data_IF_160677477327
#
_entry.id   IF_160677477327
#
_cell.length_a   1.000
_cell.length_b   1.000
_cell.length_c   1.000
_cell.angle_alpha   90.00
_cell.angle_beta   90.00
_cell.angle_gamma   90.00
#
_symmetry.space_group_name_H-M   'P 1'
#
loop_
_entity.id
_entity.type
_entity.pdbx_description
1 polymer ?
#
# COMPACT_ATOMS: atom_id res chain seq x y z
N UNK A 1 3.69 24.29 29.63
CA UNK A 1 4.55 24.28 29.41
C UNK A 1 5.86 22.93 29.56
N UNK A 2 5.16 22.47 29.82
CA UNK A 2 6.49 21.04 29.96
C UNK A 2 5.80 19.84 29.02
N UNK A 3 4.63 19.90 28.19
CA UNK A 3 4.24 19.27 27.45
C UNK A 3 5.08 19.48 25.93
N UNK A 4 5.10 20.79 25.63
CA UNK A 4 5.45 21.13 24.41
C UNK A 4 7.45 20.91 24.21
N UNK A 5 7.25 20.41 25.69
CA UNK A 5 9.13 20.43 25.47
C UNK A 5 9.33 18.94 25.89
N UNK A 6 8.28 18.45 26.38
CA UNK A 6 8.37 16.49 26.33
C UNK A 6 7.91 15.97 24.73
N UNK A 7 7.22 16.66 24.26
CA UNK A 7 6.99 15.51 22.77
C UNK A 7 8.02 16.92 21.78
N UNK A 8 8.95 17.65 21.98
CA UNK A 8 9.94 17.57 21.47
C UNK A 8 11.24 16.95 21.69
N UNK A 9 11.29 16.45 22.84
CA UNK A 9 12.00 15.50 23.51
C UNK A 9 11.80 14.15 22.66
N UNK A 10 10.31 13.57 22.88
CA UNK A 10 9.91 12.33 22.49
C UNK A 10 10.21 12.32 20.59
N UNK A 11 9.93 13.26 19.66
CA UNK A 11 10.34 13.46 18.36
C UNK A 11 11.58 13.23 18.15
N UNK A 12 12.47 14.23 19.29
CA UNK A 12 13.94 13.79 18.55
C UNK A 12 14.25 12.76 19.09
N UNK A 13 14.37 11.98 20.36
CA UNK A 13 14.12 10.75 19.87
C UNK A 13 13.95 9.92 18.76
N UNK A 14 12.66 9.95 18.92
CA UNK A 14 12.45 8.98 18.04
C UNK A 14 12.77 9.37 16.79
N UNK A 15 13.21 10.52 15.73
CA UNK A 15 13.82 11.10 14.71
C UNK A 15 15.73 10.45 15.06
N UNK A 16 15.86 10.38 16.24
CA UNK A 16 17.57 9.27 16.19
C UNK A 16 17.77 7.94 16.29
N UNK A 17 16.14 7.40 17.01
CA UNK A 17 16.38 5.86 16.69
C UNK A 17 16.03 6.07 15.55
N UNK A 18 15.04 5.96 14.24
CA UNK A 18 14.77 5.83 13.02
C UNK A 18 16.61 6.56 12.38
N UNK A 19 16.76 7.26 12.45
CA UNK A 19 18.00 7.88 11.84
C UNK A 19 19.19 6.63 11.93
N UNK A 20 19.61 5.97 13.14
CA UNK A 20 20.20 5.15 13.50
C UNK A 20 19.98 3.71 12.88
N UNK A 21 18.54 3.52 12.44
CA UNK A 21 18.16 2.55 12.59
C UNK A 21 18.58 2.57 10.58
N UNK A 22 18.18 3.30 10.02
CA UNK A 22 18.44 3.69 8.72
C UNK A 22 20.13 3.81 8.73
N UNK A 23 20.80 4.51 9.59
CA UNK A 23 22.04 4.25 8.97
C UNK A 23 22.67 2.93 9.20
N UNK A 24 22.52 1.80 10.16
CA UNK A 24 22.22 0.41 10.44
C UNK A 24 22.04 -0.46 9.50
N UNK A 25 20.72 0.12 8.64
CA UNK A 25 20.25 -0.79 7.69
C UNK A 25 20.72 -0.73 6.72
N UNK A 26 21.15 0.83 6.20
CA UNK A 26 22.20 1.35 5.16
C UNK A 26 23.46 0.50 5.19
N UNK A 27 24.24 0.19 6.12
CA UNK A 27 25.39 0.01 6.05
C UNK A 27 25.60 -1.83 6.19
N UNK A 28 24.38 -2.15 6.42
CA UNK A 28 24.26 -3.57 6.74
C UNK A 28 24.03 -4.26 4.47
N UNK A 29 23.15 -3.45 3.88
CA UNK A 29 22.59 -3.35 2.97
C UNK A 29 24.01 -3.12 1.79
N UNK A 30 24.85 -2.07 1.56
CA UNK A 30 25.84 -1.55 1.06
C UNK A 30 26.99 -1.98 1.07
N UNK A 31 26.95 -2.41 2.58
CA UNK A 31 28.01 -3.32 2.94
C UNK A 31 28.83 -5.02 2.22
N UNK A 32 27.22 -5.33 1.47
CA UNK A 32 27.21 -6.65 1.21
C UNK A 32 26.78 -6.81 -0.40
N UNK A 33 28.05 -6.95 -0.96
CA UNK A 33 27.69 -7.25 -2.26
C UNK A 33 26.71 -7.61 -2.96
N UNK A 34 26.33 -8.45 -2.19
CA UNK A 34 25.02 -9.93 -3.24
C UNK A 34 23.75 -8.99 -2.90
N UNK A 35 23.68 -8.57 -1.79
CA UNK A 35 22.52 -7.02 -1.45
C UNK A 35 22.62 -6.19 -2.05
N UNK A 36 23.54 -5.62 -2.60
CA UNK A 36 23.39 -4.67 -3.69
C UNK A 36 23.02 -5.07 -4.64
N UNK A 37 23.48 -6.28 -5.42
CA UNK A 37 23.45 -6.98 -6.64
C UNK A 37 21.67 -7.28 -6.87
N UNK A 38 21.17 -7.72 -5.61
CA UNK A 38 19.24 -7.44 -5.13
C UNK A 38 19.54 -6.75 -5.85
N UNK A 39 19.11 -5.37 -4.94
CA UNK A 39 18.80 -3.94 -5.31
C UNK A 39 19.23 -3.64 -6.25
N UNK A 40 19.88 -3.91 -7.28
CA UNK A 40 20.38 -3.45 -8.63
C UNK A 40 19.20 -3.93 -9.16
N UNK A 41 19.19 -5.63 -9.23
CA UNK A 41 18.27 -6.57 -10.16
C UNK A 41 16.88 -5.89 -9.89
N UNK A 42 16.53 -5.12 -8.66
CA UNK A 42 15.07 -4.84 -8.39
C UNK A 42 14.73 -3.45 -9.37
N UNK A 43 15.89 -2.72 -9.58
CA UNK A 43 15.61 -1.65 -10.16
C UNK A 43 15.58 -1.87 -11.86
N UNK A 44 16.13 -3.28 -12.58
CA UNK A 44 15.99 -3.64 -13.27
C UNK A 44 14.68 -3.44 -14.20
N UNK A 45 13.55 -3.76 -13.41
CA UNK A 45 12.24 -4.14 -14.03
C UNK A 45 12.02 -2.52 -14.04
N UNK A 46 12.07 -1.75 -13.16
CA UNK A 46 11.97 -0.90 -13.15
C UNK A 46 12.69 0.53 -14.42
N UNK A 47 13.76 0.09 -14.89
CA UNK A 47 14.49 0.75 -15.73
C UNK A 47 14.36 0.34 -17.09
N UNK A 48 13.90 -0.97 -17.14
CA UNK A 48 13.58 -1.88 -18.28
C UNK A 48 11.71 -1.14 -18.56
N UNK A 49 11.36 -1.42 -17.52
CA UNK A 49 9.78 -0.83 -17.54
C UNK A 49 9.94 0.76 -18.17
N UNK A 50 10.89 1.70 -17.75
CA UNK A 50 10.50 2.75 -17.89
C UNK A 50 11.47 3.37 -19.45
N UNK A 51 12.20 2.47 -20.06
CA UNK A 51 12.83 2.49 -21.44
C UNK A 51 12.33 2.08 -22.29
N UNK A 52 11.52 0.06 -22.19
CA UNK A 52 10.98 -0.34 -22.93
C UNK A 52 9.73 0.28 -23.45
N UNK A 53 9.17 0.83 -22.35
CA UNK A 53 7.84 1.28 -22.55
C UNK A 53 7.48 2.67 -22.82
N UNK A 54 8.85 3.50 -22.89
CA UNK A 54 8.52 5.28 -23.42
C UNK A 54 8.32 5.21 -24.48
N UNK A 55 8.40 4.75 -25.58
CA UNK A 55 8.16 5.20 -26.92
C UNK A 55 7.92 4.19 -28.40
N UNK A 56 8.10 2.79 -28.09
CA UNK A 56 8.42 2.25 -29.05
C UNK A 56 7.22 0.84 -29.48
N UNK A 57 6.83 0.52 -28.01
CA UNK A 57 6.14 -0.62 -28.16
C UNK A 57 4.18 -0.21 -27.91
N UNK A 58 3.71 0.55 -27.79
CA UNK A 58 2.48 0.78 -28.18
C UNK A 58 1.37 0.36 -29.52
N UNK A 59 2.03 -0.37 -29.97
CA UNK A 59 1.69 -1.22 -31.48
C UNK A 59 1.83 -2.33 -31.31
N UNK A 60 2.85 -2.97 -30.60
CA UNK A 60 2.72 -4.42 -30.41
C UNK A 60 2.61 -4.98 -29.18
N UNK A 61 2.48 -4.93 -28.08
CA UNK A 61 1.77 -5.50 -27.14
C UNK A 61 0.24 -5.60 -27.17
N UNK A 62 -0.29 -6.97 -26.66
CA UNK A 62 -1.60 -7.34 -26.55
C UNK A 62 -2.25 -6.43 -25.55
N UNK A 63 -3.20 -5.78 -26.28
CA UNK A 63 -4.46 -5.00 -25.31
C UNK A 63 -4.19 -5.11 -23.88
N UNK A 64 -4.52 -6.07 -23.55
CA UNK A 64 -4.31 -6.75 -22.14
C UNK A 64 -3.35 -5.63 -21.19
N UNK A 65 -2.15 -5.63 -21.64
CA UNK A 65 -1.52 -4.17 -20.75
C UNK A 65 -1.33 -2.85 -20.31
N UNK A 66 -2.55 -2.48 -20.98
CA UNK A 66 -3.15 -1.49 -21.44
C UNK A 66 -2.13 -0.30 -21.50
N UNK A 67 -2.68 0.12 -23.31
CA UNK A 67 -1.89 1.53 -23.72
C UNK A 67 -2.09 2.68 -23.41
N UNK A 68 -0.99 3.27 -23.09
CA UNK A 68 -0.92 5.12 -23.05
C UNK A 68 -2.36 5.95 -23.13
N UNK A 69 -3.44 5.41 -24.01
CA UNK A 69 -4.76 5.82 -24.23
C UNK A 69 -5.82 5.81 -23.43
N UNK A 70 -5.56 4.10 -22.87
CA UNK A 70 -6.65 4.21 -21.26
C UNK A 70 -6.70 4.81 -20.26
N UNK A 71 -5.58 5.75 -20.30
CA UNK A 71 -5.70 6.44 -19.15
C UNK A 71 -5.63 7.97 -19.25
N UNK A 72 -5.99 8.43 -20.65
CA UNK A 72 -6.23 10.04 -20.52
C UNK A 72 -7.57 10.33 -20.70
N UNK A 73 -8.13 11.43 -19.86
CA UNK A 73 -7.14 12.59 -19.18
C UNK A 73 -7.19 12.15 -18.07
N UNK A 74 -6.15 12.19 -16.85
CA UNK A 74 -6.27 13.00 -15.59
C UNK A 74 -5.97 14.24 -15.53
N UNK A 75 -7.08 14.96 -15.22
CA UNK A 75 -6.70 16.62 -14.92
C UNK A 75 -5.74 16.68 -13.84
N UNK A 76 -4.41 16.80 -14.38
CA UNK A 76 -3.29 17.38 -13.76
C UNK A 76 -3.10 18.87 -13.23
N UNK A 77 -4.13 19.32 -12.72
CA UNK A 77 -4.21 20.59 -12.09
C UNK A 77 -3.14 20.50 -11.02
N UNK A 78 -2.83 21.77 -10.66
CA UNK A 78 -1.74 22.23 -9.43
C UNK A 78 -2.59 21.72 -8.23
N UNK A 79 -3.93 22.39 -8.32
CA UNK A 79 -5.05 22.28 -7.00
C UNK A 79 -4.70 20.12 -7.01
N UNK A 80 -4.99 19.71 -7.88
CA UNK A 80 -4.87 18.10 -7.32
C UNK A 80 -3.40 17.88 -7.32
N UNK A 81 -2.66 17.95 -7.55
CA UNK A 81 -1.60 17.16 -7.10
C UNK A 81 -1.07 18.15 -5.60
N UNK A 82 -1.93 19.09 -5.20
CA UNK A 82 -1.43 19.55 -3.90
C UNK A 82 -2.28 18.89 -3.16
N UNK A 83 -3.64 18.57 -3.68
CA UNK A 83 -4.69 17.59 -2.76
C UNK A 83 -4.12 16.40 -2.56
N UNK A 84 -3.78 15.65 -3.61
CA UNK A 84 -3.18 13.90 -3.45
C UNK A 84 -1.55 13.85 -2.60
N UNK A 85 -1.03 14.99 -2.44
CA UNK A 85 0.29 15.52 -1.32
C UNK A 85 -0.47 15.46 -0.10
N UNK A 86 -1.42 16.35 0.12
CA UNK A 86 -1.74 16.08 1.46
C UNK A 86 -2.96 15.14 2.04
N UNK A 87 -3.51 14.78 1.01
CA UNK A 87 -4.11 13.12 1.35
C UNK A 87 -3.32 11.83 1.41
N UNK A 88 -1.53 12.03 0.82
CA UNK A 88 -1.03 10.93 0.69
C UNK A 88 -0.52 11.24 2.67
N UNK A 89 0.44 12.26 2.52
CA UNK A 89 1.09 12.72 4.06
C UNK A 89 -0.28 12.27 5.16
N UNK A 90 -2.02 12.62 4.86
CA UNK A 90 -2.31 12.48 5.71
C UNK A 90 -2.91 11.10 6.30
N UNK A 91 -3.33 10.32 5.03
CA UNK A 91 -3.15 8.67 5.40
C UNK A 91 -2.39 7.71 5.43
N UNK A 92 -0.71 8.49 5.23
CA UNK A 92 0.85 8.18 6.19
C UNK A 92 0.41 8.24 7.03
N UNK A 93 0.42 9.16 7.90
CA UNK A 93 0.50 9.25 9.34
C UNK A 93 -0.49 8.58 9.64
N UNK A 94 -2.00 8.77 9.76
CA UNK A 94 -2.95 7.29 9.96
C UNK A 94 -2.36 5.99 10.05
N UNK A 95 -2.05 5.80 8.89
CA UNK A 95 -1.80 4.34 8.26
C UNK A 95 -0.72 3.91 8.89
N UNK A 96 0.44 4.74 9.75
CA UNK A 96 1.95 4.44 10.32
C UNK A 96 1.58 4.63 11.85
N UNK A 97 0.72 5.58 12.39
CA UNK A 97 0.00 5.05 13.82
C UNK A 97 -0.57 3.80 14.47
N UNK A 98 -1.61 3.17 13.05
CA UNK A 98 -2.72 2.36 13.48
C UNK A 98 -1.70 0.79 13.06
N UNK A 99 -0.51 1.07 11.69
CA UNK A 99 -0.11 -0.28 11.48
C UNK A 99 -1.15 -0.81 10.67
N UNK A 100 -2.33 0.06 10.48
CA UNK A 100 -3.17 -1.09 9.25
C UNK A 100 -2.43 -0.99 7.52
N UNK A 101 -2.77 -1.54 6.99
CA UNK A 101 -2.37 -1.05 5.04
C UNK A 101 -3.05 -0.29 5.08
N UNK A 102 -2.67 1.18 4.33
CA UNK A 102 -3.18 2.18 3.94
C UNK A 102 -4.51 2.02 3.02
N UNK A 103 -4.82 1.28 2.37
CA UNK A 103 -5.55 1.38 0.77
C UNK A 103 -6.93 1.47 1.58
N UNK A 104 -7.33 0.89 2.36
CA UNK A 104 -8.99 1.51 2.86
C UNK A 104 -8.89 3.20 3.00
N UNK A 105 -8.03 3.53 2.89
CA UNK A 105 -8.29 5.38 2.65
C UNK A 105 -7.88 6.29 1.78
N UNK A 106 -6.67 5.73 1.25
CA UNK A 106 -6.33 6.49 0.10
C UNK A 106 -6.82 6.20 -0.95
N UNK A 107 -7.55 5.37 -1.96
CA UNK A 107 -8.36 5.11 -2.89
C UNK A 107 -9.06 5.75 -2.76
N UNK A 108 -10.10 5.57 -1.27
CA UNK A 108 -11.26 6.53 -1.53
C UNK A 108 -11.26 7.66 -1.06
N UNK A 109 -10.37 8.46 -0.56
CA UNK A 109 -9.75 9.86 -0.43
C UNK A 109 -9.49 10.45 -1.87
N UNK A 110 -8.36 9.74 -2.99
CA UNK A 110 -7.83 10.22 -4.23
C UNK A 110 -9.28 10.14 -4.99
N UNK A 111 -10.33 8.72 -5.06
CA UNK A 111 -11.55 9.18 -5.67
C UNK A 111 -12.33 10.06 -5.29
N UNK A 112 -12.66 10.70 -4.06
CA UNK A 112 -13.28 12.08 -3.75
C UNK A 112 -12.92 13.13 -3.73
N UNK A 113 -11.39 13.15 -3.87
CA UNK A 113 -10.40 14.28 -5.19
C UNK A 113 -10.40 14.43 -6.55
N UNK A 114 -11.97 13.42 -6.85
CA UNK A 114 -11.77 13.77 -8.24
C UNK A 114 -11.03 12.83 -8.71
N UNK A 115 -10.46 11.82 -8.55
CA UNK A 115 -9.33 10.93 -9.38
C UNK A 115 -9.84 9.89 -10.22
N UNK A 116 -9.80 9.52 -10.99
CA UNK A 116 -10.39 8.50 -11.20
C UNK A 116 -10.03 6.89 -10.97
N UNK A 117 -11.36 6.09 -10.26
CA UNK A 117 -10.86 5.28 -9.33
C UNK A 117 -9.82 3.98 -9.97
N UNK A 118 -9.80 3.82 -11.17
CA UNK A 118 -8.48 3.15 -11.94
C UNK A 118 -7.44 2.98 -11.56
N UNK A 119 -7.03 4.78 -11.44
CA UNK A 119 -5.80 5.48 -11.63
C UNK A 119 -5.63 5.65 -9.90
N UNK A 120 -6.81 5.98 -9.26
CA UNK A 120 -6.77 5.70 -7.31
C UNK A 120 -5.94 4.07 -7.34
N UNK A 121 -6.88 3.33 -7.21
CA UNK A 121 -6.63 1.80 -6.77
C UNK A 121 -5.40 1.45 -7.25
N UNK A 122 -4.96 1.64 -8.43
CA UNK A 122 -3.20 1.37 -8.74
C UNK A 122 -1.86 2.35 -8.13
N UNK A 123 -2.29 3.54 -7.72
CA UNK A 123 -1.53 4.56 -6.87
C UNK A 123 -1.70 3.87 -5.90
N UNK A 124 -2.70 3.36 -5.39
CA UNK A 124 -2.86 2.63 -3.41
C UNK A 124 -2.37 1.57 -3.63
N UNK A 125 -2.18 0.74 -4.76
CA UNK A 125 -1.21 -1.06 -4.99
C UNK A 125 0.23 -0.90 -4.72
N UNK A 126 0.19 0.38 -5.61
CA UNK A 126 2.03 0.70 -5.21
C UNK A 126 2.28 0.72 -4.23
N UNK A 127 1.99 1.86 -3.53
CA UNK A 127 1.85 2.46 -2.08
C UNK A 127 1.95 1.48 -0.90
N UNK A 128 1.08 0.50 -1.13
CA UNK A 128 1.27 -1.00 -0.36
C UNK A 128 1.73 -1.98 -0.66
N UNK A 129 2.49 -1.91 -1.88
CA UNK A 129 3.50 -2.84 -2.25
C UNK A 129 4.99 -2.49 -1.84
N UNK A 130 5.16 -0.94 -1.60
CA UNK A 130 6.82 -0.88 -1.03
C UNK A 130 6.89 -0.72 0.19
N UNK A 131 5.81 -0.90 1.14
CA UNK A 131 5.34 -1.15 2.81
C UNK A 131 5.55 -2.84 2.98
N UNK A 132 4.81 -3.43 2.64
CA UNK A 132 4.72 -5.16 1.95
C UNK A 132 6.20 -5.32 1.95
N UNK A 133 6.78 -4.94 0.73
CA UNK A 133 8.82 -5.58 1.13
C UNK A 133 8.97 -5.14 2.41
N UNK A 134 8.90 -3.99 3.07
CA UNK A 134 9.65 -3.64 4.28
C UNK A 134 9.16 -4.37 5.59
N UNK A 135 7.75 -4.95 5.49
CA UNK A 135 7.50 -5.78 6.67
C UNK A 135 7.50 -7.11 6.30
N UNK A 136 7.61 -7.92 4.60
CA UNK A 136 8.12 -9.17 4.96
C UNK A 136 9.89 -9.03 5.05
N UNK A 137 10.67 -8.15 5.03
CA UNK A 137 12.12 -8.14 5.17
C UNK A 137 11.39 -8.14 6.76
N UNK A 138 11.64 -7.51 7.43
CA UNK A 138 11.19 -7.46 8.37
C UNK A 138 10.69 -9.05 9.49
N UNK A 139 10.04 -9.30 9.12
CA UNK A 139 8.74 -10.49 9.52
C UNK A 139 9.62 -11.48 9.25
N UNK A 140 10.42 -11.76 8.44
CA UNK A 140 11.31 -12.83 7.58
C UNK A 140 12.76 -12.54 8.86
N UNK A 141 13.02 -11.75 8.97
CA UNK A 141 14.15 -11.91 9.93
C UNK A 141 13.81 -12.43 11.36
N UNK A 142 12.48 -12.03 11.62
CA UNK A 142 12.37 -12.55 13.37
C UNK A 142 11.89 -13.98 13.42
N UNK A 143 12.04 -14.73 11.98
CA UNK A 143 11.40 -16.26 11.91
C UNK A 143 9.98 -16.27 11.88
N UNK A 144 8.98 -15.10 11.16
CA UNK A 144 7.89 -15.50 11.53
C UNK A 144 6.90 -16.06 10.28
N UNK A 145 8.10 -16.15 9.17
CA UNK A 145 7.37 -16.21 7.33
C UNK A 145 7.35 -17.47 7.45
N UNK A 146 6.71 -18.30 7.15
CA UNK A 146 5.98 -19.50 6.14
C UNK A 146 5.96 -19.50 5.21
N UNK A 147 7.11 -19.67 4.30
CA UNK A 147 7.26 -19.98 2.85
C UNK A 147 5.81 -20.78 2.20
N UNK A 148 5.86 -21.79 2.56
CA UNK A 148 5.18 -22.69 1.80
C UNK A 148 3.36 -21.85 1.99
N UNK A 149 2.99 -21.49 3.10
CA UNK A 149 1.31 -20.63 3.12
C UNK A 149 2.07 -18.77 2.19
N UNK A 150 2.94 -18.48 2.14
CA UNK A 150 3.36 -17.24 1.32
C UNK A 150 2.78 -17.32 0.07
N UNK A 151 3.60 -18.91 -0.46
CA UNK A 151 3.63 -19.15 -2.03
C UNK A 151 2.11 -19.33 -2.46
N UNK A 152 1.19 -20.05 -1.59
CA UNK A 152 -0.54 -20.19 -1.73
C UNK A 152 -0.97 -18.69 -1.91
N UNK A 153 -0.46 -17.96 -0.87
CA UNK A 153 -1.72 -16.72 -0.98
C UNK A 153 -0.97 -15.78 -2.22
N UNK A 154 0.21 -16.22 -2.59
CA UNK A 154 0.58 -15.43 -3.95
C UNK A 154 0.01 -16.24 -5.17
N UNK A 155 -0.40 -17.42 -5.26
CA UNK A 155 -0.95 -17.96 -6.36
C UNK A 155 -2.40 -16.90 -6.22
N UNK A 156 -3.31 -17.07 -5.09
CA UNK A 156 -4.43 -16.36 -4.74
C UNK A 156 -4.52 -15.16 -5.34
N UNK A 157 -3.92 -14.37 -4.89
CA UNK A 157 -3.33 -13.27 -5.04
C UNK A 157 -3.22 -12.28 -6.68
N UNK A 158 -2.30 -13.63 -6.94
CA UNK A 158 -2.43 -13.30 -8.92
C UNK A 158 -3.42 -13.07 -9.61
N UNK A 159 -4.54 -14.42 -9.59
CA UNK A 159 -5.29 -15.02 -9.64
C UNK A 159 -6.46 -14.32 -9.43
N UNK A 160 -6.56 -13.33 -8.28
CA UNK A 160 -7.57 -12.38 -8.02
C UNK A 160 -7.30 -11.15 -8.56
N UNK A 161 -6.23 -10.75 -8.48
CA UNK A 161 -5.79 -9.45 -8.77
C UNK A 161 -6.16 -9.03 -10.45
N UNK A 162 -5.37 -10.44 -10.79
CA UNK A 162 -5.49 -10.34 -12.41
C UNK A 162 -7.04 -10.66 -12.90
N UNK A 163 -8.16 -11.34 -12.12
CA UNK A 163 -9.27 -11.00 -12.88
C UNK A 163 -9.93 -10.03 -12.67
N UNK A 164 -9.73 -9.58 -11.29
CA UNK A 164 -9.97 -8.56 -10.76
C UNK A 164 -9.86 -7.27 -11.69
N UNK A 165 -8.78 -6.84 -12.19
CA UNK A 165 -8.40 -6.07 -13.02
C UNK A 165 -8.76 -6.41 -14.38
N UNK A 166 -8.94 -7.14 -14.94
CA UNK A 166 -9.61 -7.91 -16.19
C UNK A 166 -11.59 -6.96 -16.18
N UNK A 167 -12.09 -7.62 -15.10
CA UNK A 167 -13.50 -7.12 -15.07
C UNK A 167 -13.57 -5.42 -14.79
N UNK A 168 -12.69 -5.24 -14.02
CA UNK A 168 -12.41 -3.32 -14.09
C UNK A 168 -12.42 -2.57 -15.38
N UNK A 169 -11.52 -3.29 -15.99
CA UNK A 169 -11.02 -3.00 -17.24
C UNK A 169 -12.19 -3.26 -18.20
N UNK A 170 -12.94 -3.85 -18.48
CA UNK A 170 -14.05 -4.13 -19.24
C UNK A 170 -14.98 -3.47 -18.69
N UNK A 171 -15.55 -2.78 -17.56
CA UNK A 171 -16.22 -2.01 -16.91
C UNK A 171 -15.56 -0.55 -17.60
N UNK A 172 -14.59 -0.39 -17.56
CA UNK A 172 -14.03 1.09 -17.85
C UNK A 172 -14.45 1.55 -19.27
N UNK A 173 -13.78 0.23 -19.76
CA UNK A 173 -13.99 0.30 -21.79
C UNK A 173 -15.30 0.87 -22.08
N UNK A 174 -16.48 0.34 -21.01
CA UNK A 174 -17.65 0.34 -21.48
C UNK A 174 -18.41 1.50 -21.50
N UNK A 175 -17.77 2.00 -20.10
CA UNK A 175 -18.44 3.49 -18.75
C UNK A 175 -17.58 3.91 -18.16
N UNK A 176 -16.56 4.65 -18.01
CA UNK A 176 -15.62 4.73 -17.30
C UNK A 176 -16.20 5.57 -15.61
N UNK A 177 -17.43 5.96 -15.89
CA UNK A 177 -18.34 5.97 -14.36
C UNK A 177 -18.74 4.58 -13.92
N UNK A 178 -19.14 3.43 -15.15
CA UNK A 178 -19.72 2.16 -14.42
C UNK A 178 -18.25 1.39 -13.95
N UNK A 179 -16.92 1.98 -14.10
CA UNK A 179 -15.87 1.36 -13.26
C UNK A 179 -15.31 1.63 -12.03
N UNK A 180 -15.55 3.30 -11.98
CA UNK A 180 -15.63 4.12 -10.98
C UNK A 180 -16.83 3.74 -9.50
N UNK A 181 -18.14 3.53 -10.29
CA UNK A 181 -19.32 3.17 -9.20
C UNK A 181 -18.76 1.44 -9.00
N UNK A 182 -18.34 0.83 -9.35
CA UNK A 182 -18.06 -0.22 -9.43
C UNK A 182 -16.90 -0.45 -8.32
N UNK A 183 -16.01 -0.02 -8.24
CA UNK A 183 -14.48 0.05 -7.57
C UNK A 183 -14.95 0.97 -5.94
N UNK A 184 -16.24 1.75 -6.32
CA UNK A 184 -16.54 2.35 -4.73
C UNK A 184 -17.28 1.47 -3.90
N UNK A 185 -18.58 0.59 -5.09
CA UNK A 185 -19.20 -0.13 -4.19
C UNK A 185 -18.18 -1.65 -3.44
N UNK A 186 -17.64 -2.12 -3.89
CA UNK A 186 -16.72 -3.51 -3.92
C UNK A 186 -15.89 -2.87 -2.61
N UNK A 187 -15.15 -1.59 -2.82
CA UNK A 187 -14.46 -0.90 -1.10
C UNK A 187 -15.30 -0.89 -0.45
N UNK A 188 -16.91 -0.15 -0.55
CA UNK A 188 -17.59 0.36 0.42
C UNK A 188 -18.25 -0.76 1.31
N UNK A 189 -18.50 -2.65 0.36
CA UNK A 189 -18.74 -3.58 0.82
C UNK A 189 -17.60 -4.36 1.72
N UNK A 190 -16.49 -3.83 1.09
CA UNK A 190 -15.55 -4.84 1.69
C UNK A 190 -15.37 -3.62 3.11
N UNK A 191 -15.16 -2.74 3.31
CA UNK A 191 -15.47 -1.70 4.42
C UNK A 191 -15.87 -1.52 5.63
N UNK A 192 -17.40 -1.57 4.80
CA UNK A 192 -18.51 -1.71 5.86
C UNK A 192 -18.17 -3.39 6.98
N UNK A 193 -17.95 -4.21 5.79
CA UNK A 193 -17.47 -5.82 6.76
C UNK A 193 -16.68 -5.87 7.49
N UNK A 194 -15.27 -5.33 7.17
CA UNK A 194 -14.24 -4.93 8.03
C UNK A 194 -14.58 -4.15 9.48
N UNK A 195 -15.37 -3.00 9.22
CA UNK A 195 -15.46 -2.27 9.92
C UNK A 195 -16.78 -3.18 11.24
N UNK A 196 -17.50 -3.51 10.78
CA UNK A 196 -18.45 -4.59 11.56
C UNK A 196 -17.73 -5.33 12.02
N UNK A 197 -17.04 -6.11 11.22
CA UNK A 197 -16.26 -7.22 12.37
C UNK A 197 -15.63 -6.85 13.39
N UNK A 198 -14.32 -5.98 12.83
CA UNK A 198 -13.59 -5.29 13.91
C UNK A 198 -14.49 -4.77 14.87
N UNK A 199 -15.34 -4.19 14.92
CA UNK A 199 -16.50 -3.33 16.00
C UNK A 199 -16.87 -4.72 16.87
N UNK A 200 -17.66 -5.57 16.26
CA UNK A 200 -18.06 -6.97 16.92
C UNK A 200 -17.16 -7.86 17.87
N UNK A 201 -16.22 -7.61 17.13
CA UNK A 201 -14.62 -8.02 17.59
C UNK A 201 -14.22 -7.51 18.99
N UNK A 202 -14.15 -6.24 18.79
CA UNK A 202 -14.07 -4.95 20.24
C UNK A 202 -14.85 -5.14 20.85
N UNK A 203 -16.13 -5.51 20.57
CA UNK A 203 -17.38 -5.62 21.50
C UNK A 203 -16.93 -6.87 21.98
N UNK A 204 -16.88 -7.83 21.63
CA UNK A 204 -16.92 -9.23 22.24
C UNK A 204 -15.46 -8.89 23.08
N UNK A 205 -14.52 -8.61 22.27
CA UNK A 205 -13.05 -8.76 23.42
C UNK A 205 -13.50 -7.37 25.09
N UNK A 206 -14.21 -6.42 24.38
CA UNK A 206 -14.75 -5.88 26.07
C UNK A 206 -15.49 -6.33 26.46
N UNK A 207 -16.64 -7.48 26.25
CA UNK A 207 -17.34 -8.23 27.55
C UNK A 207 -16.90 -9.77 27.75
N UNK A 208 -15.59 -9.97 27.60
CA UNK A 208 -14.41 -10.74 28.38
C UNK A 208 -14.73 -10.29 29.94
N UNK A 209 -15.21 -10.86 30.53
CA UNK A 209 -15.06 -10.94 32.17
C UNK A 209 -13.52 -11.85 32.28
N UNK A 210 -12.57 -11.17 32.85
CA UNK A 210 -11.53 -11.28 33.66
C UNK A 210 -10.17 -12.18 33.10
N UNK A 211 -9.53 -11.46 32.06
CA UNK A 211 -8.32 -12.02 31.02
C UNK A 211 -7.77 -11.38 31.72
N UNK A 212 -7.43 -10.76 32.86
CA UNK A 212 -6.19 -10.34 33.45
C UNK A 212 -5.57 -11.11 34.51
N UNK A 213 -5.59 -11.96 34.91
CA UNK A 213 -5.25 -12.79 36.42
C UNK A 213 -4.29 -14.06 35.44
N UNK A 214 -3.84 -14.47 34.52
CA UNK A 214 -3.20 -15.78 34.00
C UNK A 214 -1.94 -16.00 33.06
N UNK A 215 -1.47 -14.40 32.65
CA UNK A 215 -0.05 -14.11 32.27
C UNK A 215 0.89 -14.03 32.40
N UNK A 216 1.17 -13.74 33.91
CA UNK A 216 2.27 -13.07 34.48
C UNK A 216 2.60 -14.17 35.39
N UNK A 217 3.92 -15.08 34.56
CA UNK A 217 4.60 -15.68 35.08
C UNK A 217 4.26 -17.81 34.53
N UNK A 218 4.83 -18.01 33.80
CA UNK A 218 5.58 -19.13 33.00
C UNK A 218 6.52 -19.18 31.61
#
# INVERSE_FOLDING_TARGET
>A
MNFFKQLGRFMMMGARAHAKWELNVSNTILGDRKRLIILGLLTIPVILGTIAFADQVGGALPELLGGKKAYSPAFYSTGIFIVSILIGMGAGLITGCIGAGGGFIIAPALMSAGIKGILAVGTDLFHIFAKAIMGSVIHRKLGNVSVPLALVFLIGAIIGATAGGIINRVLYEINPVLSDAFITTVYSLMLGFLGIYSLTDFLKARKAPGAADEGAHG
#
